data_IF_688252485181
#
_entry.id   IF_688252485181
#
_cell.length_a   1.000
_cell.length_b   1.000
_cell.length_c   1.000
_cell.angle_alpha   90.00
_cell.angle_beta   90.00
_cell.angle_gamma   90.00
#
_symmetry.space_group_name_H-M   'P 1'
#
loop_
_entity.id
_entity.type
_entity.pdbx_description
1 polymer ?
#
# COMPACT_ATOMS: atom_id res chain seq x y z
N UNK A 1 -7.41 8.77 6.79
CA UNK A 1 -7.57 8.64 5.18
C UNK A 1 -7.51 9.83 5.03
N UNK A 2 -7.60 10.13 3.46
CA UNK A 2 -7.60 11.29 2.87
C UNK A 2 -9.00 11.05 1.97
N UNK A 3 -8.92 12.25 1.02
CA UNK A 3 -10.16 12.28 -0.14
C UNK A 3 -9.39 11.16 -1.44
N UNK A 4 -10.62 10.58 -1.67
CA UNK A 4 -11.07 9.67 -2.97
C UNK A 4 -9.86 8.40 -2.94
N UNK A 5 -9.71 8.10 -1.32
CA UNK A 5 -9.42 6.50 -0.99
C UNK A 5 -10.12 5.56 -1.62
N UNK A 6 -9.96 4.46 -1.96
CA UNK A 6 -10.96 3.61 -2.59
C UNK A 6 -10.38 2.44 -1.83
N UNK A 7 -11.64 1.94 -0.47
CA UNK A 7 -11.26 0.16 -0.08
C UNK A 7 -12.43 -0.83 -0.89
N UNK A 8 -12.02 -1.64 -1.91
CA UNK A 8 -13.36 -2.11 -2.41
C UNK A 8 -13.20 -3.64 -1.21
N UNK A 9 -14.98 -3.69 -1.25
CA UNK A 9 -15.41 -4.82 -0.31
C UNK A 9 -15.05 -6.22 -0.62
N UNK A 10 -14.67 -7.40 0.04
CA UNK A 10 -14.58 -8.67 -0.29
C UNK A 10 -13.82 -9.63 1.06
N UNK A 11 -12.93 -8.57 1.16
CA UNK A 11 -11.98 -9.14 2.63
C UNK A 11 -11.75 -8.01 3.34
N UNK A 12 -11.38 -7.53 4.22
CA UNK A 12 -10.77 -6.83 5.34
C UNK A 12 -9.51 -6.41 4.96
N UNK A 13 -9.51 -4.69 5.07
CA UNK A 13 -8.22 -3.92 4.98
C UNK A 13 -8.10 -3.63 6.72
N UNK A 14 -7.05 -3.81 6.90
CA UNK A 14 -6.48 -3.54 8.21
C UNK A 14 -5.50 -2.57 8.65
N UNK A 15 -5.55 -1.77 8.93
CA UNK A 15 -4.49 -0.60 9.06
C UNK A 15 -4.22 -0.74 10.55
N UNK A 16 -2.83 -0.62 10.48
CA UNK A 16 -2.09 -0.49 11.85
C UNK A 16 -1.97 1.11 12.49
N UNK A 17 -1.33 1.62 13.43
CA UNK A 17 -1.25 3.18 13.88
C UNK A 17 -0.26 3.93 12.92
N UNK A 18 -0.99 5.47 12.80
CA UNK A 18 0.21 6.78 12.40
C UNK A 18 0.01 5.71 10.72
N UNK A 19 -0.79 5.73 10.23
CA UNK A 19 -0.96 5.29 8.42
C UNK A 19 -1.08 6.88 8.04
N UNK A 20 -0.07 7.39 7.13
CA UNK A 20 -0.46 8.51 6.21
C UNK A 20 -0.72 7.69 4.89
N UNK A 21 -2.32 8.46 3.93
CA UNK A 21 -2.77 7.78 3.20
C UNK A 21 -3.13 8.74 1.98
N UNK A 22 -2.19 9.18 1.09
CA UNK A 22 -2.52 10.19 0.23
C UNK A 22 -3.34 10.15 -0.59
N UNK A 23 -3.94 11.15 -1.52
CA UNK A 23 -4.81 11.20 -2.50
C UNK A 23 -5.11 9.91 -3.33
N UNK A 24 -5.93 9.89 -3.38
CA UNK A 24 -6.33 8.37 -5.20
C UNK A 24 -5.59 7.39 -5.21
N UNK A 25 -5.60 6.65 -3.37
CA UNK A 25 -4.87 5.25 -3.21
C UNK A 25 -6.27 4.40 -3.40
N UNK A 26 -5.58 3.20 -3.89
CA UNK A 26 -6.87 1.98 -3.39
C UNK A 26 -6.45 1.17 -3.21
N UNK A 27 -7.11 0.48 -2.24
CA UNK A 27 -6.84 -0.99 -1.73
C UNK A 27 -8.05 -1.65 -1.57
N UNK A 28 -7.42 -2.86 -2.76
CA UNK A 28 -8.56 -3.83 -3.34
C UNK A 28 -8.41 -5.30 -3.11
N UNK A 29 -9.66 -5.71 -2.32
CA UNK A 29 -9.23 -7.12 -1.63
C UNK A 29 -9.66 -8.56 -2.27
N UNK A 30 -10.46 -8.14 -3.64
CA UNK A 30 -10.98 -9.08 -4.36
C UNK A 30 -10.80 -9.07 -6.03
N UNK A 31 -10.64 -9.79 -6.48
CA UNK A 31 -10.37 -9.98 -7.71
C UNK A 31 -11.76 -11.50 -8.47
N UNK A 32 -10.77 -11.13 -9.65
CA UNK A 32 -11.61 -12.53 -10.54
C UNK A 32 -10.68 -14.03 -10.95
N UNK A 33 -10.88 -14.81 -10.73
CA UNK A 33 -10.14 -16.16 -11.58
C UNK A 33 -9.68 -15.99 -13.00
N UNK A 34 -8.61 -15.80 -13.48
CA UNK A 34 -7.79 -15.93 -14.67
C UNK A 34 -8.69 -16.80 -15.68
N UNK A 35 -8.97 -17.76 -15.30
CA UNK A 35 -9.68 -19.02 -16.05
C UNK A 35 -11.49 -18.18 -16.64
N UNK A 36 -11.35 -18.77 -17.72
CA UNK A 36 -12.46 -17.62 -18.31
C UNK A 36 -13.63 -18.25 -17.72
N UNK A 37 -13.51 -19.69 -17.97
CA UNK A 37 -14.96 -20.38 -17.29
C UNK A 37 -15.28 -19.97 -15.61
N UNK A 38 -14.51 -20.06 -15.10
CA UNK A 38 -14.37 -19.61 -13.77
C UNK A 38 -15.03 -18.24 -13.48
N UNK A 39 -14.47 -17.29 -14.17
CA UNK A 39 -14.62 -15.94 -14.64
C UNK A 39 -16.54 -15.63 -14.85
N UNK A 40 -16.49 -16.31 -15.87
CA UNK A 40 -17.86 -16.42 -16.59
C UNK A 40 -19.00 -16.69 -15.63
N UNK A 41 -18.52 -17.71 -14.54
CA UNK A 41 -20.00 -18.15 -13.65
C UNK A 41 -19.76 -17.17 -12.77
N UNK A 42 -19.29 -16.05 -12.64
CA UNK A 42 -19.48 -14.87 -11.73
C UNK A 42 -18.33 -15.47 -10.46
N UNK A 43 -17.22 -16.26 -10.43
CA UNK A 43 -16.80 -16.45 -9.53
C UNK A 43 -15.43 -15.43 -8.81
N UNK A 44 -15.53 -15.39 -7.78
CA UNK A 44 -14.54 -13.83 -7.11
C UNK A 44 -13.85 -14.43 -6.03
N UNK A 45 -12.47 -13.77 -5.81
CA UNK A 45 -11.61 -14.37 -4.67
C UNK A 45 -11.46 -13.41 -4.20
N UNK A 46 -11.23 -13.49 -2.85
CA UNK A 46 -10.99 -11.74 -1.75
C UNK A 46 -9.83 -12.59 -0.51
N UNK A 47 -8.74 -11.44 -0.55
CA UNK A 47 -8.12 -11.81 0.53
C UNK A 47 -7.48 -10.69 1.28
N UNK A 48 -7.65 -10.48 2.74
CA UNK A 48 -7.12 -9.24 3.45
C UNK A 48 -6.19 -8.96 2.68
N UNK A 49 -5.62 -7.59 2.82
CA UNK A 49 -4.80 -6.58 2.77
C UNK A 49 -4.05 -6.12 4.54
N UNK A 50 -2.98 -6.02 4.95
CA UNK A 50 -2.77 -5.99 6.04
C UNK A 50 -1.36 -5.31 5.77
N UNK A 51 -1.78 -3.69 6.85
CA UNK A 51 -1.02 -2.57 6.97
C UNK A 51 -0.47 -2.69 8.14
N UNK A 52 1.22 -2.31 8.48
CA UNK A 52 1.69 -2.27 10.18
C UNK A 52 1.81 -1.13 10.03
N UNK A 53 2.68 -0.57 11.22
CA UNK A 53 1.76 0.53 11.52
C UNK A 53 3.22 2.38 11.12
N UNK A 54 3.00 3.14 11.34
CA UNK A 54 3.50 4.09 10.69
C UNK A 54 4.07 3.60 9.04
N UNK A 55 3.54 3.90 8.20
CA UNK A 55 3.26 3.63 7.18
C UNK A 55 2.69 4.66 6.20
N UNK A 56 3.43 5.38 4.98
CA UNK A 56 3.04 5.98 3.79
C UNK A 56 3.10 5.49 2.91
N UNK A 57 1.67 6.21 2.44
CA UNK A 57 1.58 5.95 0.89
C UNK A 57 1.10 7.08 0.05
N UNK A 58 2.11 7.48 -0.98
CA UNK A 58 2.03 8.58 -1.49
C UNK A 58 0.81 8.38 -2.74
N UNK A 59 1.19 9.78 -3.45
CA UNK A 59 -0.62 9.49 -4.17
C UNK A 59 -0.73 8.15 -5.06
N UNK A 60 -1.65 7.97 -5.67
CA UNK A 60 -2.39 7.22 -6.55
C UNK A 60 -1.48 5.70 -6.36
N UNK A 61 -1.08 5.19 -5.32
CA UNK A 61 -1.15 4.12 -5.43
C UNK A 61 -2.28 3.06 -4.72
N UNK A 62 -2.15 1.83 -5.93
CA UNK A 62 -2.51 0.66 -5.48
C UNK A 62 -1.91 -0.38 -4.93
N UNK A 63 -3.07 -0.91 -3.90
CA UNK A 63 -2.85 -2.19 -3.38
C UNK A 63 -3.46 -3.19 -3.89
N UNK A 64 -2.88 -4.62 -4.02
CA UNK A 64 -3.51 -5.82 -4.45
C UNK A 64 -4.09 -6.81 -3.31
N UNK A 65 -4.94 -7.95 -3.88
CA UNK A 65 -5.44 -8.56 -2.82
C UNK A 65 -4.25 -9.67 -2.24
N UNK A 66 -4.66 -9.85 -0.89
CA UNK A 66 -3.94 -10.68 -0.20
C UNK A 66 -2.29 -9.96 0.42
N UNK A 67 -2.20 -8.80 -0.02
CA UNK A 67 -0.69 -8.07 0.09
C UNK A 67 -0.55 -7.31 1.60
N UNK A 68 0.79 -7.88 2.53
CA UNK A 68 0.65 -7.37 3.40
C UNK A 68 2.06 -6.51 3.59
N UNK A 69 1.81 -4.98 4.27
CA UNK A 69 3.17 -4.12 4.08
C UNK A 69 3.73 -4.19 5.47
N UNK A 70 4.66 -4.27 5.73
CA UNK A 70 5.78 -3.81 7.42
C UNK A 70 5.50 -2.49 7.38
N UNK A 71 6.07 -2.83 8.88
CA UNK A 71 5.81 -1.26 9.33
C UNK A 71 6.92 -0.61 9.40
N UNK A 72 6.74 0.80 9.31
CA UNK A 72 7.47 1.39 9.03
C UNK A 72 8.49 1.55 7.67
N UNK A 73 7.40 2.02 6.81
CA UNK A 73 7.34 1.54 5.21
C UNK A 73 6.59 2.84 4.24
N UNK A 74 7.30 3.00 3.03
CA UNK A 74 7.09 4.23 2.85
C UNK A 74 6.74 3.29 1.12
N UNK A 75 5.70 3.83 0.29
CA UNK A 75 5.31 3.65 -0.57
C UNK A 75 5.03 4.52 -1.36
N UNK A 76 5.94 4.71 -2.60
CA UNK A 76 6.10 5.61 -3.45
C UNK A 76 4.88 6.19 -4.20
N UNK A 77 4.39 7.09 -4.89
CA UNK A 77 3.41 7.66 -5.55
C UNK A 77 3.40 6.55 -6.45
N UNK A 78 2.31 6.58 -7.37
CA UNK A 78 1.86 5.54 -8.41
C UNK A 78 2.49 3.82 -8.57
N UNK A 79 2.77 3.60 -7.06
CA UNK A 79 3.03 2.40 -7.15
C UNK A 79 1.74 1.21 -6.99
N UNK A 80 2.40 0.24 -7.88
CA UNK A 80 1.10 -0.98 -7.72
C UNK A 80 1.71 -2.29 -6.98
N UNK A 81 1.13 -1.81 -5.58
CA UNK A 81 1.82 -2.93 -5.22
C UNK A 81 1.28 -4.45 -5.29
N UNK A 82 1.97 -5.42 -5.64
CA UNK A 82 1.35 -6.82 -5.95
C UNK A 82 1.87 -7.99 -5.43
N UNK A 83 2.97 -7.93 -4.04
CA UNK A 83 3.58 -9.02 -3.53
C UNK A 83 4.07 -8.15 -2.02
N UNK A 84 4.30 -8.46 -0.98
CA UNK A 84 4.28 -8.50 0.37
C UNK A 84 5.80 -7.50 0.54
N UNK A 85 5.37 -6.70 1.34
CA UNK A 85 6.70 -5.35 1.29
C UNK A 85 7.05 -5.42 2.91
N UNK A 86 8.48 -5.73 2.92
CA UNK A 86 9.16 -6.12 4.43
C UNK A 86 8.68 -4.57 4.92
N UNK A 87 9.75 -4.68 6.21
CA UNK A 87 9.26 -3.38 7.12
C UNK A 87 10.55 -2.62 7.05
N UNK A 88 10.36 -1.18 7.02
CA UNK A 88 11.32 -0.62 7.15
C UNK A 88 12.11 -0.05 5.95
N UNK A 89 11.81 -0.35 4.80
CA UNK A 89 12.30 0.01 3.19
C UNK A 89 11.02 1.07 2.95
N UNK A 90 11.72 1.64 1.51
CA UNK A 90 11.11 2.82 0.82
C UNK A 90 10.49 1.54 -0.68
N UNK A 91 9.89 1.58 -0.83
CA UNK A 91 9.57 0.00 -2.08
C UNK A 91 8.47 1.22 -3.35
N UNK A 92 8.72 1.18 -4.22
CA UNK A 92 8.12 2.10 -5.46
C UNK A 92 8.13 1.12 -6.94
N UNK A 93 7.21 1.88 -7.76
CA UNK A 93 6.83 1.05 -8.91
C UNK A 93 6.04 0.43 -9.40
N UNK A 94 5.90 -0.02 -10.72
CA UNK A 94 4.86 -0.79 -10.84
C UNK A 94 5.62 -1.90 -11.83
N UNK A 95 5.60 -3.02 -11.48
CA UNK A 95 5.26 -4.06 -9.75
C UNK A 95 6.00 -3.02 -8.78
N UNK A 96 5.43 -2.81 -7.48
CA UNK A 96 6.58 -2.27 -6.96
C UNK A 96 7.34 -3.08 -5.98
N UNK A 97 8.82 -2.70 -6.04
CA UNK A 97 9.84 -3.64 -5.26
C UNK A 97 10.64 -2.45 -4.48
N UNK A 98 11.44 -3.11 -3.95
CA UNK A 98 12.08 -2.58 -2.49
C UNK A 98 12.94 -1.85 -3.47
N UNK A 99 13.23 -0.11 -3.19
CA UNK A 99 14.22 0.44 -3.50
C UNK A 99 15.21 0.58 -2.27
N UNK A 100 14.99 0.81 -1.40
CA UNK A 100 16.06 1.04 -0.74
C UNK A 100 15.59 0.64 1.02
N UNK A 101 16.66 0.63 2.33
CA UNK A 101 16.24 0.32 3.55
C UNK A 101 16.21 2.08 3.60
N UNK A 102 15.14 1.97 5.04
CA UNK A 102 15.22 3.64 5.45
C UNK A 102 16.19 3.32 6.63
N UNK A 103 17.39 4.12 6.94
CA UNK A 103 17.97 4.44 7.67
C UNK A 103 18.29 5.78 8.50
N UNK A 104 18.85 6.17 9.36
CA UNK A 104 19.59 7.19 10.23
C UNK A 104 19.63 7.92 9.91
N UNK A 105 19.94 7.94 8.77
CA UNK A 105 20.61 9.17 7.10
C UNK A 105 19.48 10.13 7.09
N UNK A 106 18.35 9.39 6.92
CA UNK A 106 16.70 10.02 6.61
C UNK A 106 16.67 10.98 7.50
N UNK A 107 17.13 10.59 8.70
CA UNK A 107 16.30 11.83 9.57
C UNK A 107 17.66 13.50 9.37
N UNK A 108 18.36 13.25 8.55
CA UNK A 108 19.40 14.44 8.51
C UNK A 108 18.81 15.23 7.23
N UNK A 109 18.18 15.18 6.07
CA UNK A 109 18.07 15.24 5.10
C UNK A 109 16.78 16.98 5.31
N UNK A 110 16.06 16.48 6.44
CA UNK A 110 15.25 17.68 6.77
C UNK A 110 14.97 18.46 7.80
N UNK A 111 15.70 19.28 7.96
CA UNK A 111 15.66 20.16 9.68
C UNK A 111 14.13 20.08 9.82
N UNK A 112 14.17 19.91 11.77
CA UNK A 112 12.90 20.59 12.13
C UNK A 112 11.98 21.97 11.75
N UNK A 113 12.66 22.98 10.41
CA UNK A 113 12.32 24.03 10.62
C UNK A 113 11.36 23.47 9.57
N UNK A 114 11.09 22.78 8.66
CA UNK A 114 10.83 22.16 7.57
C UNK A 114 9.03 21.89 8.46
N UNK A 115 9.28 21.87 9.21
CA UNK A 115 7.20 21.44 9.82
C UNK A 115 6.53 22.54 10.56
N UNK A 116 7.47 23.85 10.23
CA UNK A 116 6.79 25.15 10.43
C UNK A 116 5.78 25.34 8.78
N UNK A 117 5.78 24.65 7.81
CA UNK A 117 5.20 24.91 6.89
C UNK A 117 3.84 24.81 6.89
#
# INVERSE_FOLDING_TARGET
TNHNCIILDGAPVVFGDNVFIAPNCTFSTAGHPLDVEQRNEGLEYAYPITVGDNVWFGASVTVLPGVTIGSNTVIGAGSVVNRDIPSGVVAVGNPCRVLRTITEEDKKKYGRTYHEI
#
